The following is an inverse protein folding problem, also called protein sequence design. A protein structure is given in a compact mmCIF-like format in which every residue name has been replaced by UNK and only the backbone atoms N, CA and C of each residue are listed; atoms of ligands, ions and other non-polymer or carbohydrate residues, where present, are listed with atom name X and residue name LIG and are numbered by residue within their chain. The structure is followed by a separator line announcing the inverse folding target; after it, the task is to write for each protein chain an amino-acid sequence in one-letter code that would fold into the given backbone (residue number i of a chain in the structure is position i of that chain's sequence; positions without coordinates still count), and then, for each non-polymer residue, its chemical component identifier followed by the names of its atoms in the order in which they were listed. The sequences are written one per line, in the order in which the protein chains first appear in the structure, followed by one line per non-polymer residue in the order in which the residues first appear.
data_IF_666835390583
#
_entry.id   IF_666835390583
#
_cell.length_a   1.000
_cell.length_b   1.000
_cell.length_c   1.000
_cell.angle_alpha   90.00
_cell.angle_beta   90.00
_cell.angle_gamma   90.00
#
_symmetry.space_group_name_H-M   'P 1'
#
loop_
_entity.id
_entity.type
_entity.pdbx_description
1 polymer ?
#
# COMPACT_ATOMS: atom_id res chain seq x y z
N UNK A 1 19.14 -49.72 11.49
CA UNK A 1 18.35 -49.47 10.97
C UNK A 1 17.30 -49.08 11.18
N UNK A 2 16.68 -47.85 10.46
CA UNK A 2 15.22 -47.55 10.50
C UNK A 2 14.46 -46.94 12.11
N UNK A 3 14.20 -46.10 12.62
CA UNK A 3 13.58 -44.75 11.34
C UNK A 3 13.25 -43.99 12.43
N UNK A 4 13.20 -42.82 11.95
CA UNK A 4 12.53 -41.58 12.47
C UNK A 4 11.14 -41.30 12.72
N UNK A 5 10.23 -40.98 13.88
CA UNK A 5 8.57 -41.21 13.40
C UNK A 5 8.24 -39.68 13.85
N UNK A 6 7.43 -38.67 12.76
CA UNK A 6 7.74 -37.32 13.17
C UNK A 6 5.93 -37.19 13.02
N UNK A 7 5.71 -36.85 14.44
CA UNK A 7 4.40 -36.77 14.39
C UNK A 7 4.50 -35.82 16.05
N UNK A 8 5.16 -34.96 16.71
CA UNK A 8 5.28 -33.84 17.06
C UNK A 8 5.34 -32.53 15.95
N UNK A 9 4.12 -31.73 16.68
CA UNK A 9 3.49 -30.83 15.57
C UNK A 9 2.82 -30.23 14.56
N UNK A 10 1.44 -30.56 14.77
CA UNK A 10 0.71 -30.02 14.10
C UNK A 10 -0.78 -29.61 15.46
N UNK A 11 -0.35 -28.91 15.85
CA UNK A 11 -1.58 -28.30 17.09
C UNK A 11 -2.25 -27.43 15.81
N UNK A 12 -3.43 -27.78 15.22
CA UNK A 12 -4.27 -26.83 14.41
C UNK A 12 -5.19 -26.05 15.78
N UNK A 13 -5.11 -24.71 15.69
CA UNK A 13 -5.34 -23.87 16.22
C UNK A 13 -6.33 -23.34 15.46
N UNK A 14 -7.68 -23.47 16.24
CA UNK A 14 -9.09 -22.89 15.30
C UNK A 14 -9.02 -21.23 15.00
N UNK A 15 -9.19 -21.14 13.47
CA UNK A 15 -8.98 -19.76 13.29
C UNK A 15 -10.40 -19.28 13.84
N UNK A 16 -10.63 -18.48 14.73
CA UNK A 16 -11.58 -17.88 15.18
C UNK A 16 -12.10 -16.69 13.78
N UNK A 17 -13.17 -16.95 13.50
CA UNK A 17 -13.89 -15.87 12.15
C UNK A 17 -13.78 -14.58 12.22
N UNK A 18 -13.19 -13.34 12.68
CA UNK A 18 -13.28 -11.91 12.50
C UNK A 18 -12.49 -11.24 13.44
N UNK A 19 -11.20 -12.09 13.71
CA UNK A 19 -9.90 -11.57 14.72
C UNK A 19 -8.91 -11.73 13.66
N UNK A 20 -7.78 -10.58 13.62
CA UNK A 20 -6.51 -10.89 12.69
C UNK A 20 -5.63 -11.38 13.11
N UNK A 21 -5.46 -12.29 12.08
CA UNK A 21 -4.46 -13.48 12.49
C UNK A 21 -3.27 -12.64 13.43
N UNK A 22 -3.05 -12.99 14.40
CA UNK A 22 -1.69 -12.74 15.32
C UNK A 22 -0.54 -13.37 14.41
N UNK A 23 -0.17 -13.45 12.64
CA UNK A 23 0.70 -14.08 12.30
C UNK A 23 1.31 -12.64 11.44
N UNK A 24 1.74 -12.35 12.09
CA UNK A 24 2.57 -10.87 11.06
C UNK A 24 3.02 -11.59 9.76
N UNK A 25 3.02 -10.89 8.69
CA UNK A 25 3.49 -11.09 7.37
C UNK A 25 4.87 -10.38 7.81
N UNK A 26 6.00 -11.37 7.34
CA UNK A 26 7.52 -10.61 6.88
C UNK A 26 7.81 -9.79 5.65
N UNK A 27 9.30 -9.53 5.81
CA UNK A 27 8.79 -8.73 4.47
C UNK A 27 9.34 -10.16 3.71
N UNK A 28 10.00 -10.98 3.80
CA UNK A 28 9.74 -12.19 2.86
C UNK A 28 8.65 -12.53 2.39
N UNK A 29 7.38 -12.40 2.44
CA UNK A 29 6.14 -12.73 2.16
C UNK A 29 5.14 -11.50 1.15
N UNK A 30 6.00 -10.33 1.39
CA UNK A 30 5.44 -9.20 0.64
C UNK A 30 6.19 -9.57 -1.10
N UNK A 31 4.58 -9.52 -2.34
CA UNK A 31 5.11 -9.80 -3.52
C UNK A 31 5.72 -8.39 -3.74
N UNK A 32 6.87 -8.26 -4.80
CA UNK A 32 7.50 -7.17 -5.13
C UNK A 32 7.48 -7.11 -6.40
N UNK A 33 7.03 -6.37 -7.46
CA UNK A 33 7.23 -6.36 -8.86
C UNK A 33 8.54 -6.35 -9.60
N UNK A 34 9.67 -5.74 -8.51
CA UNK A 34 10.87 -6.20 -9.03
C UNK A 34 11.95 -5.80 -7.93
N UNK A 35 13.17 -6.46 -7.97
CA UNK A 35 14.04 -5.96 -6.69
C UNK A 35 14.06 -4.79 -6.06
N UNK A 36 14.07 -3.48 -7.20
CA UNK A 36 14.15 -2.41 -6.85
C UNK A 36 12.77 -2.01 -6.20
N UNK A 37 11.37 -2.58 -6.85
CA UNK A 37 10.49 -2.29 -5.74
C UNK A 37 10.89 -2.63 -4.37
N UNK A 38 11.39 -3.57 -4.00
CA UNK A 38 11.41 -3.72 -2.69
C UNK A 38 12.69 -3.00 -1.78
N UNK A 39 13.52 -2.43 -2.58
CA UNK A 39 14.68 -1.73 -2.25
C UNK A 39 14.04 -0.36 -1.87
N UNK A 40 13.20 -0.09 -2.60
CA UNK A 40 12.36 1.66 -2.93
C UNK A 40 11.38 1.50 -1.24
N UNK A 41 10.60 0.10 -1.32
CA UNK A 41 9.97 0.05 -0.15
C UNK A 41 10.73 0.04 1.05
N UNK A 42 11.63 -0.84 1.56
CA UNK A 42 12.48 -0.19 2.61
C UNK A 42 12.66 1.03 3.26
N UNK A 43 13.30 1.81 1.74
CA UNK A 43 13.80 3.34 1.84
C UNK A 43 12.55 4.31 2.62
N UNK A 44 11.54 4.22 1.86
CA UNK A 44 10.50 4.74 2.57
C UNK A 44 9.89 4.09 3.82
N UNK A 45 9.87 2.74 4.09
CA UNK A 45 9.40 2.55 5.12
C UNK A 45 10.19 2.94 6.24
N UNK A 46 11.71 3.12 6.45
CA UNK A 46 12.40 3.97 7.22
C UNK A 46 12.20 5.56 7.06
N UNK A 47 12.17 5.91 6.11
CA UNK A 47 11.90 7.76 5.92
C UNK A 47 10.71 7.80 7.00
N UNK A 48 9.62 7.51 6.33
CA UNK A 48 8.08 7.69 7.18
C UNK A 48 7.71 6.73 8.46
N UNK A 49 8.81 6.11 8.77
CA UNK A 49 8.64 5.25 10.22
C UNK A 49 7.22 4.34 10.29
N UNK A 50 7.13 3.87 9.01
CA UNK A 50 5.81 2.78 8.48
C UNK A 50 5.64 1.47 8.84
N UNK A 51 7.01 0.85 10.24
CA UNK A 51 7.22 -0.67 10.35
C UNK A 51 5.76 -1.04 11.20
N UNK A 52 5.08 0.14 12.04
CA UNK A 52 3.79 0.01 13.06
C UNK A 52 2.75 0.70 12.80
N UNK A 53 3.00 0.77 11.54
CA UNK A 53 1.75 1.76 10.91
C UNK A 53 1.48 0.97 9.70
N UNK A 54 0.02 0.62 9.60
CA UNK A 54 -0.48 -0.31 8.34
C UNK A 54 -0.56 0.51 6.96
N UNK A 55 -1.53 1.93 7.10
CA UNK A 55 -1.90 2.63 6.31
C UNK A 55 -0.67 3.38 5.70
N UNK A 56 0.17 4.02 6.39
CA UNK A 56 1.63 3.99 6.09
C UNK A 56 2.43 3.11 5.13
N UNK A 57 2.39 1.65 5.56
CA UNK A 57 3.18 0.59 5.13
C UNK A 57 2.07 0.64 3.98
N UNK A 58 1.04 -0.15 3.83
CA UNK A 58 0.33 -0.08 2.35
C UNK A 58 0.52 0.96 1.44
N UNK A 59 0.97 2.11 1.83
CA UNK A 59 1.16 3.45 1.05
C UNK A 59 2.80 3.44 0.36
N UNK A 60 3.63 3.45 1.70
CA UNK A 60 4.91 3.13 1.04
C UNK A 60 5.09 2.18 -0.33
N UNK A 61 4.61 0.77 0.01
CA UNK A 61 4.13 -0.24 -0.90
C UNK A 61 3.85 0.44 -2.07
N UNK A 62 2.84 0.85 -2.75
CA UNK A 62 2.35 0.81 -3.66
C UNK A 62 3.42 2.25 -4.40
N UNK A 63 3.52 3.35 -3.68
CA UNK A 63 4.21 4.18 -4.02
C UNK A 63 5.66 3.80 -4.23
N UNK A 64 6.31 2.83 -3.63
CA UNK A 64 7.85 2.29 -4.00
C UNK A 64 7.75 1.64 -4.91
N UNK A 65 6.66 1.54 -5.91
CA UNK A 65 6.84 1.01 -7.41
C UNK A 65 7.54 2.01 -8.84
N UNK A 66 8.59 1.84 -9.05
CA UNK A 66 9.83 2.34 -9.96
C UNK A 66 8.75 3.18 -10.82
N UNK A 67 7.71 2.53 -11.20
CA UNK A 67 6.35 3.67 -11.88
C UNK A 67 6.52 5.05 -10.94
N UNK A 68 6.22 4.87 -9.96
CA UNK A 68 6.02 6.34 -9.17
C UNK A 68 6.72 6.39 -8.04
N UNK A 69 7.77 5.70 -7.92
CA UNK A 69 8.94 5.87 -6.98
C UNK A 69 9.99 7.21 -7.41
N UNK A 70 10.08 7.09 -8.67
CA UNK A 70 10.90 8.14 -9.56
C UNK A 70 10.47 9.41 -9.97
N UNK A 71 8.88 9.65 -9.52
CA UNK A 71 8.60 10.77 -10.54
C UNK A 71 8.52 12.11 -9.36
N UNK A 72 8.61 11.38 -7.72
CA UNK A 72 8.47 12.11 -6.64
C UNK A 72 9.44 12.60 -5.86
N UNK A 73 9.50 13.97 -5.80
CA UNK A 73 10.86 14.59 -5.12
C UNK A 73 10.32 14.03 -3.25
N UNK A 74 11.07 12.92 -2.86
CA UNK A 74 10.86 12.49 -1.72
C UNK A 74 11.37 13.54 -0.58
N UNK A 75 12.21 14.03 -0.84
CA UNK A 75 12.67 15.04 -0.01
C UNK A 75 11.44 15.64 0.92
N UNK A 76 10.93 16.72 -0.24
CA UNK A 76 9.56 17.69 0.12
C UNK A 76 8.50 17.01 0.66
N UNK A 77 8.35 15.56 0.68
CA UNK A 77 7.17 14.79 0.83
C UNK A 77 6.98 14.34 2.03
N UNK A 78 5.89 15.16 3.09
CA UNK A 78 5.50 14.81 4.38
C UNK A 78 5.27 13.96 4.48
N UNK A 79 4.66 12.88 3.68
CA UNK A 79 4.27 11.77 3.68
C UNK A 79 4.43 10.50 2.85
N UNK A 80 3.87 9.77 2.90
CA UNK A 80 3.96 8.51 1.55
C UNK A 80 3.01 9.14 0.36
N UNK A 81 1.62 9.80 0.88
CA UNK A 81 1.01 10.08 -0.59
C UNK A 81 0.87 11.83 -0.46
N UNK A 82 1.61 12.56 0.41
CA UNK A 82 1.76 13.61 0.56
C UNK A 82 1.80 14.55 -0.41
N UNK A 83 2.51 13.69 -1.78
CA UNK A 83 2.69 14.45 -3.05
C UNK A 83 1.35 14.40 -4.00
N UNK A 84 0.41 13.67 -3.22
CA UNK A 84 -0.85 13.21 -4.31
C UNK A 84 -1.59 14.90 -4.48
N UNK A 85 -1.59 15.51 -3.76
CA UNK A 85 -2.33 17.03 -3.84
C UNK A 85 -1.72 17.73 -4.51
N UNK A 86 -2.61 18.41 -5.32
CA UNK A 86 -1.77 19.69 -6.36
C UNK A 86 -2.85 21.18 -5.84
N UNK A 87 -2.75 22.15 -7.17
CA UNK A 87 -3.72 23.26 -6.81
C UNK A 87 -4.63 22.63 -5.88
N UNK A 88 -4.82 23.81 -4.71
CA UNK A 88 -6.09 24.23 -3.92
C UNK A 88 -7.25 24.68 -5.32
N UNK A 89 -8.28 24.04 -5.02
CA UNK A 89 -9.52 24.89 -6.14
C UNK A 89 -10.40 25.33 -5.78
N UNK A 90 -10.84 25.20 -4.52
CA UNK A 90 -12.00 25.73 -4.22
C UNK A 90 -12.22 25.37 -2.66
N UNK A 91 -13.47 25.76 -1.87
CA UNK A 91 -14.40 25.86 -0.52
C UNK A 91 -15.62 25.04 -1.17
N UNK A 92 -16.14 24.04 -0.28
CA UNK A 92 -17.58 24.00 -0.81
C UNK A 92 -18.08 24.29 0.32
N UNK A 93 -19.29 24.50 0.33
CA UNK A 93 -19.73 25.61 2.06
C UNK A 93 -20.27 24.32 3.10
N UNK A 94 -19.80 22.82 2.23
CA UNK A 94 -20.04 21.78 3.15
C UNK A 94 -18.97 20.51 3.43
N UNK A 95 -17.53 21.08 3.28
CA UNK A 95 -16.44 20.36 3.23
C UNK A 95 -15.08 21.65 3.96
N UNK A 96 -14.97 21.42 5.17
CA UNK A 96 -14.25 22.58 5.50
C UNK A 96 -12.59 22.70 5.52
N UNK A 97 -12.66 21.86 4.81
CA UNK A 97 -11.00 21.36 4.45
C UNK A 97 -10.67 21.35 2.67
N UNK A 98 -11.78 22.16 1.91
CA UNK A 98 -11.56 22.38 0.79
C UNK A 98 -11.35 21.23 -0.20
N UNK A 99 -11.04 21.49 -1.55
CA UNK A 99 -10.49 20.49 -2.57
C UNK A 99 -9.35 21.07 -3.01
N UNK A 100 -8.66 19.78 -2.82
CA UNK A 100 -7.44 20.08 -3.82
C UNK A 100 -7.63 19.28 -5.01
N UNK A 101 -6.95 19.63 -5.91
CA UNK A 101 -6.98 18.83 -7.42
C UNK A 101 -5.86 17.86 -7.29
N UNK A 102 -5.72 16.94 -8.09
CA UNK A 102 -4.86 15.78 -8.45
C UNK A 102 -3.18 16.69 -8.93
N UNK A 103 -2.39 16.14 -8.17
CA UNK A 103 -0.69 16.55 -8.95
C UNK A 103 -0.62 16.41 -9.99
N UNK A 104 0.48 17.27 -10.27
CA UNK A 104 0.89 16.67 -12.00
C UNK A 104 1.45 15.38 -12.08
N UNK A 105 2.28 14.98 -11.11
CA UNK A 105 2.82 13.92 -10.77
C UNK A 105 1.38 12.74 -11.43
N UNK A 106 0.38 12.86 -10.67
CA UNK A 106 -0.69 11.68 -10.84
C UNK A 106 -1.21 11.93 -12.01
N UNK A 107 -1.41 13.25 -12.85
CA UNK A 107 -1.93 13.22 -14.47
C UNK A 107 -1.03 12.51 -15.36
N UNK A 108 0.19 12.85 -14.74
CA UNK A 108 1.49 12.08 -15.64
C UNK A 108 1.66 10.55 -15.64
N UNK A 109 0.66 9.70 -14.62
CA UNK A 109 0.76 8.42 -14.75
C UNK A 109 -0.51 7.70 -15.94
N UNK A 110 -0.18 6.80 -16.04
CA UNK A 110 -1.09 5.67 -16.63
C UNK A 110 -2.98 5.37 -15.70
N UNK A 111 -3.98 5.30 -16.31
CA UNK A 111 -4.97 5.46 -16.16
C UNK A 111 -5.12 4.24 -14.98
N UNK A 112 -4.81 3.21 -15.45
CA UNK A 112 -4.31 2.19 -14.24
C UNK A 112 -3.65 2.30 -13.07
N UNK A 113 -2.42 2.65 -13.00
CA UNK A 113 -1.77 3.77 -11.89
C UNK A 113 -2.29 4.39 -11.57
N UNK A 114 -3.01 5.58 -11.81
CA UNK A 114 -3.58 6.72 -11.31
C UNK A 114 -4.94 6.08 -10.56
N UNK A 115 -5.72 5.26 -10.75
CA UNK A 115 -6.62 4.45 -10.15
C UNK A 115 -5.98 3.98 -8.69
N UNK A 116 -5.39 3.36 -9.18
CA UNK A 116 -4.18 2.11 -7.94
C UNK A 116 -3.89 3.63 -7.14
N UNK A 117 -3.34 4.49 -7.32
CA UNK A 117 -3.18 5.61 -6.60
C UNK A 117 -4.58 6.06 -5.68
N UNK A 118 -4.96 6.51 -6.11
CA UNK A 118 -6.35 6.96 -5.33
C UNK A 118 -7.36 6.31 -4.42
N UNK A 119 -7.12 4.40 -5.16
CA UNK A 119 -7.45 3.64 -4.04
C UNK A 119 -6.61 3.40 -2.80
N UNK A 120 -5.07 4.21 -2.59
CA UNK A 120 -3.86 4.17 -1.74
C UNK A 120 -4.59 4.77 -0.85
N UNK A 121 -4.69 5.96 -1.64
CA UNK A 121 -5.39 7.45 -0.71
C UNK A 121 -6.34 7.26 0.25
N UNK A 122 -7.70 6.63 -0.49
CA UNK A 122 -8.63 6.19 0.15
C UNK A 122 -8.38 5.14 1.50
N UNK A 123 -7.17 4.03 0.83
CA UNK A 123 -6.57 3.45 2.07
C UNK A 123 -6.10 4.01 3.57
N UNK A 124 -5.25 5.12 2.75
CA UNK A 124 -4.72 5.75 3.79
C UNK A 124 -5.69 6.98 4.53
N UNK A 125 -5.87 7.93 4.49
CA UNK A 125 -6.65 8.84 4.44
C UNK A 125 -8.37 8.42 5.41
N UNK A 126 -8.84 6.85 5.16
CA UNK A 126 -10.45 6.57 5.37
C UNK A 126 -11.60 7.66 4.30
N UNK A 127 -10.86 8.60 3.48
CA UNK A 127 -11.85 9.03 2.86
C UNK A 127 -11.94 8.61 1.53
N UNK A 128 -13.44 9.14 0.67
CA UNK A 128 -13.53 8.34 -0.57
C UNK A 128 -12.79 9.22 -1.49
N UNK A 129 -11.92 8.75 -2.38
CA UNK A 129 -11.21 9.84 -3.66
C UNK A 129 -11.44 8.84 -5.06
N UNK A 130 -12.60 9.33 -5.46
CA UNK A 130 -12.91 9.11 -6.91
C UNK A 130 -12.69 7.79 -7.38
N UNK A 131 -12.07 6.92 -6.67
CA UNK A 131 -11.91 5.31 -6.62
C UNK A 131 -12.91 4.56 -7.24
N UNK A 132 -13.83 4.28 -8.45
CA UNK A 132 -14.49 3.43 -8.78
C UNK A 132 -13.55 2.26 -9.10
N UNK A 133 -13.39 1.30 -8.13
CA UNK A 133 -13.22 -0.41 -8.31
C UNK A 133 -13.71 -0.61 -9.57
N UNK A 134 -14.82 -0.97 -10.43
CA UNK A 134 -15.54 -1.90 -11.08
C UNK A 134 -14.84 -1.28 -12.18
N UNK A 135 -15.10 0.27 -12.62
CA UNK A 135 -14.37 0.81 -14.08
C UNK A 135 -12.82 0.45 -13.64
N UNK A 136 -12.13 0.85 -12.90
CA UNK A 136 -10.57 0.61 -12.61
C UNK A 136 -10.23 -0.92 -12.76
N UNK A 137 -11.38 -2.19 -12.53
CA UNK A 137 -10.70 -3.94 -12.91
C UNK A 137 -10.81 -3.75 -14.01
N UNK A 138 -11.55 -3.09 -14.87
CA UNK A 138 -11.70 -3.73 -16.34
C UNK A 138 -11.03 -3.26 -17.24
N UNK A 139 -9.47 -2.44 -16.68
CA UNK A 139 -8.38 -1.70 -17.13
C UNK A 139 -6.85 -2.12 -15.89
N UNK A 140 -7.27 -2.81 -15.02
CA UNK A 140 -6.06 -3.11 -14.23
C UNK A 140 -5.37 -4.88 -15.28
N UNK A 141 -3.87 -4.25 -15.28
CA UNK A 141 -3.46 -5.63 -15.41
C UNK A 141 -2.99 -5.82 -14.42
N UNK A 142 -2.29 -7.09 -14.69
CA UNK A 142 -2.16 -7.91 -13.55
C UNK A 142 -0.84 -8.21 -12.28
N UNK A 143 -0.15 -6.84 -13.18
CA UNK A 143 0.86 -6.12 -12.01
C UNK A 143 0.33 -5.49 -11.40
N UNK A 144 -0.59 -4.46 -12.05
CA UNK A 144 -1.23 -3.41 -10.89
C UNK A 144 -1.97 -3.86 -9.99
N UNK A 145 -2.90 -5.25 -10.74
CA UNK A 145 -3.95 -5.50 -9.64
C UNK A 145 -3.08 -6.40 -8.54
N UNK A 146 -2.22 -7.11 -8.90
CA UNK A 146 -1.17 -7.37 -7.52
C UNK A 146 -1.03 -6.80 -6.17
N UNK A 147 -0.24 -5.43 -7.22
CA UNK A 147 -0.11 -4.42 -6.61
C UNK A 147 -1.34 -3.89 -5.27
N UNK A 148 -2.50 -3.82 -5.37
CA UNK A 148 -3.59 -3.56 -4.87
C UNK A 148 -4.07 -4.59 -4.12
N UNK A 149 -3.40 -5.84 -4.14
CA UNK A 149 -4.00 -7.26 -3.52
C UNK A 149 -2.77 -6.82 -2.45
N UNK A 150 -1.71 -6.51 -2.98
CA UNK A 150 -0.61 -6.66 -1.64
C UNK A 150 -0.88 -5.54 -0.51
N UNK A 151 -1.63 -4.46 -1.26
CA UNK A 151 -1.29 -2.93 -0.36
C UNK A 151 -2.73 -3.49 0.68
N UNK A 152 -3.82 -4.46 0.33
CA UNK A 152 -4.63 -4.56 1.00
C UNK A 152 -4.45 -5.14 2.44
N UNK A 153 -3.30 -6.27 2.06
CA UNK A 153 -3.16 -7.25 2.70
C UNK A 153 -2.02 -6.42 3.71
N UNK A 154 -1.40 -5.73 3.31
CA UNK A 154 -0.24 -4.86 4.21
C UNK A 154 -1.68 -3.72 5.21
N UNK A 155 -2.70 -3.25 4.81
CA UNK A 155 -3.65 -2.62 5.10
C UNK A 155 -4.26 -2.85 6.32
N UNK A 156 -4.71 -4.17 6.27
CA UNK A 156 -5.51 -5.04 7.49
C UNK A 156 -4.97 -5.65 8.57
N UNK A 157 -3.69 -4.89 8.81
CA UNK A 157 -2.70 -5.10 9.89
C UNK A 157 -2.65 -6.72 10.08
N UNK A 158 -2.10 -7.29 9.25
CA UNK A 158 -1.29 -8.47 9.09
C UNK A 158 0.04 -8.53 9.35
N UNK A 159 0.71 -7.19 9.42
CA UNK A 159 2.06 -6.88 9.64
C UNK A 159 2.66 -6.80 10.54
N UNK A 160 3.60 -7.27 10.74
CA UNK A 160 5.08 -6.84 11.32
C UNK A 160 6.28 -6.80 11.05
N UNK A 161 6.69 -5.49 10.10
CA UNK A 161 7.91 -5.38 10.10
C UNK A 161 8.63 -5.43 10.66
N UNK A 162 9.83 -6.53 11.01
CA UNK A 162 11.33 -6.74 11.25
C UNK A 162 12.35 -6.34 10.22
N UNK A 163 12.90 -4.81 10.52
CA UNK A 163 14.01 -4.71 9.62
C UNK A 163 14.93 -5.42 10.07
N UNK A 164 15.76 -6.17 9.30
CA UNK A 164 17.37 -7.01 9.67
C UNK A 164 18.25 -6.12 10.37
#
# INVERSE_FOLDING_TARGET
MRGMDMKDQMKTEKVQSGQPAKRGMTLGNVWFASKEHGENFIQLVERFNAYKNPEYAAACYVVSHPEIYYRVNWSESDGPIGWYWGEWIGEDDNDENGYHAESEIVDQLSSSYRGLIRSTVELFTGSQHYFDLSSWLGNAGDEVYKLFIQSLELRRDRFVIELL
#
